data_IF_425446347965
#
_entry.id   IF_425446347965
#
_cell.length_a   1.000
_cell.length_b   1.000
_cell.length_c   1.000
_cell.angle_alpha   90.00
_cell.angle_beta   90.00
_cell.angle_gamma   90.00
#
_symmetry.space_group_name_H-M   'P 1'
#
loop_
_entity.id
_entity.type
_entity.pdbx_description
1 polymer ?
#
# COMPACT_ATOMS: atom_id res chain seq x y z
N UNK A 1 22.60 -9.28 -33.90
CA UNK A 1 22.86 -9.91 -32.45
C UNK A 1 22.04 -8.93 -31.64
N UNK A 2 21.69 -7.55 -31.18
CA UNK A 2 20.81 -7.09 -29.98
C UNK A 2 19.54 -7.13 -30.90
N UNK A 3 18.80 -7.52 -31.50
CA UNK A 3 17.81 -7.95 -31.76
C UNK A 3 17.22 -9.43 -31.07
N UNK A 4 18.30 -10.29 -31.32
CA UNK A 4 17.94 -11.60 -30.90
C UNK A 4 17.83 -11.57 -28.95
N UNK A 5 18.28 -10.52 -28.57
CA UNK A 5 18.76 -10.26 -27.20
C UNK A 5 17.44 -9.36 -26.79
N UNK A 6 16.95 -8.34 -27.17
CA UNK A 6 15.90 -8.10 -26.92
C UNK A 6 14.37 -8.76 -27.05
N UNK A 7 14.23 -9.57 -27.97
CA UNK A 7 13.03 -10.52 -28.07
C UNK A 7 13.47 -11.74 -26.85
N UNK A 8 14.81 -11.89 -26.38
CA UNK A 8 14.93 -13.31 -25.55
C UNK A 8 15.15 -12.46 -24.16
N UNK A 9 14.90 -11.21 -23.49
CA UNK A 9 14.48 -10.18 -22.40
C UNK A 9 13.07 -10.30 -22.82
N UNK A 10 12.23 -9.90 -23.69
CA UNK A 10 10.87 -9.82 -23.74
C UNK A 10 10.23 -11.28 -23.11
N UNK A 11 11.06 -12.12 -24.00
CA UNK A 11 10.41 -13.82 -23.14
C UNK A 11 10.25 -13.92 -22.32
N UNK A 12 11.91 -13.97 -21.16
CA UNK A 12 12.34 -13.70 -19.92
C UNK A 12 11.22 -12.92 -19.02
N UNK A 13 10.60 -11.66 -19.57
CA UNK A 13 10.09 -10.73 -18.58
C UNK A 13 8.55 -11.53 -18.25
N UNK A 14 7.63 -11.89 -19.41
CA UNK A 14 6.39 -12.82 -19.44
C UNK A 14 6.93 -13.78 -19.02
N UNK A 15 7.49 -15.06 -18.71
CA UNK A 15 7.68 -16.29 -18.41
C UNK A 15 7.74 -15.43 -16.31
N UNK A 16 8.79 -14.88 -16.38
CA UNK A 16 8.68 -14.25 -14.96
C UNK A 16 7.39 -13.87 -14.10
N UNK A 17 6.81 -12.63 -15.17
CA UNK A 17 5.30 -12.05 -14.76
C UNK A 17 4.48 -13.37 -14.18
N UNK A 18 4.43 -15.06 -14.98
CA UNK A 18 3.44 -15.55 -14.84
C UNK A 18 3.70 -16.95 -14.00
N UNK A 19 5.41 -16.66 -13.29
CA UNK A 19 5.67 -17.39 -12.08
C UNK A 19 5.00 -16.70 -11.02
N UNK A 20 5.40 -15.29 -11.03
CA UNK A 20 4.80 -14.72 -9.87
C UNK A 20 3.17 -14.47 -9.61
N UNK A 21 2.76 -14.76 -10.63
CA UNK A 21 0.96 -15.08 -10.79
C UNK A 21 0.81 -16.42 -10.10
N UNK A 22 1.36 -17.31 -10.48
CA UNK A 22 1.55 -18.82 -9.73
C UNK A 22 2.03 -18.78 -8.52
N UNK A 23 2.14 -17.89 -8.02
CA UNK A 23 3.55 -18.17 -6.13
C UNK A 23 2.38 -16.47 -5.69
N UNK A 24 1.28 -16.10 -6.25
CA UNK A 24 0.22 -14.91 -5.31
C UNK A 24 -0.91 -16.22 -4.46
N UNK A 25 -0.91 -17.17 -4.76
CA UNK A 25 -1.75 -18.23 -3.42
C UNK A 25 -1.13 -18.76 -2.44
N UNK A 26 -0.80 -16.97 -1.55
CA UNK A 26 -0.69 -17.12 -0.27
C UNK A 26 -2.05 -16.25 0.72
N UNK A 27 -2.71 -17.24 1.01
CA UNK A 27 -3.61 -16.61 1.75
C UNK A 27 -3.23 -15.47 2.81
N UNK A 28 -3.36 -14.03 2.16
CA UNK A 28 -3.95 -13.12 3.16
C UNK A 28 -5.20 -12.61 2.93
N UNK A 29 -5.86 -13.19 4.31
CA UNK A 29 -7.38 -12.84 4.05
C UNK A 29 -7.91 -11.80 4.29
N UNK A 30 -8.70 -11.15 3.34
CA UNK A 30 -9.56 -9.93 3.88
C UNK A 30 -10.62 -10.41 4.66
N UNK A 31 -9.79 -10.05 6.28
CA UNK A 31 -10.71 -9.61 7.08
C UNK A 31 -10.88 -8.15 6.59
N UNK A 32 -12.07 -7.83 5.99
CA UNK A 32 -12.73 -6.32 6.47
C UNK A 32 -13.86 -7.02 7.45
N UNK A 33 -13.79 -6.25 8.43
CA UNK A 33 -14.83 -6.44 8.84
C UNK A 33 -16.03 -5.57 8.35
N UNK A 34 -16.76 -5.62 7.81
CA UNK A 34 -18.31 -5.59 7.02
C UNK A 34 -19.08 -5.10 8.78
N UNK A 35 -19.30 -3.79 8.19
CA UNK A 35 -20.40 -3.11 9.19
C UNK A 35 -20.37 -3.16 10.40
N UNK A 36 -20.16 -2.24 10.91
CA UNK A 36 -21.00 -1.29 12.48
C UNK A 36 -21.57 -0.19 12.04
N UNK A 37 -22.91 -0.11 11.45
CA UNK A 37 -23.84 0.74 11.95
C UNK A 37 -24.17 0.70 13.37
N UNK A 38 -23.90 1.29 14.14
CA UNK A 38 -24.39 1.60 15.50
C UNK A 38 -24.83 3.20 15.69
N UNK A 39 -25.98 3.58 15.95
CA UNK A 39 -26.54 5.08 15.83
C UNK A 39 -26.10 6.10 16.80
N UNK A 40 -27.08 6.91 17.14
CA UNK A 40 -26.22 8.62 17.91
C UNK A 40 -26.00 8.24 19.42
N UNK A 41 -25.52 7.68 19.58
CA UNK A 41 -25.17 7.88 21.18
C UNK A 41 -23.84 8.69 21.52
N UNK A 42 -23.96 9.24 22.43
CA UNK A 42 -23.25 10.30 23.54
C UNK A 42 -22.09 9.87 24.06
N UNK A 43 -21.13 10.55 23.95
CA UNK A 43 -19.58 10.51 25.27
C UNK A 43 -18.09 9.79 24.93
N UNK A 44 -17.35 10.90 25.26
CA UNK A 44 -15.94 10.62 25.44
C UNK A 44 -14.94 9.55 24.06
N UNK A 45 -14.66 10.45 23.45
CA UNK A 45 -13.48 10.16 22.73
C UNK A 45 -12.40 9.95 23.42
N UNK A 46 -12.04 8.52 22.55
CA UNK A 46 -10.55 8.15 23.39
C UNK A 46 -9.85 8.96 22.49
N UNK A 47 -8.50 9.76 23.71
CA UNK A 47 -7.51 10.61 23.42
C UNK A 47 -6.51 9.54 22.61
N UNK A 48 -6.59 9.52 21.14
CA UNK A 48 -5.95 8.76 20.38
C UNK A 48 -4.43 10.18 20.05
N UNK A 49 -3.30 9.79 21.02
CA UNK A 49 -1.92 10.42 21.42
C UNK A 49 -1.47 9.80 19.32
N UNK A 50 -1.42 10.85 19.05
CA UNK A 50 -1.01 11.23 18.05
C UNK A 50 0.23 10.83 17.85
N UNK A 51 0.82 9.46 17.53
CA UNK A 51 1.97 8.59 17.27
C UNK A 51 1.91 9.44 15.84
N UNK A 52 3.47 10.52 15.76
CA UNK A 52 3.89 11.13 14.58
C UNK A 52 4.55 9.77 13.93
N UNK A 53 3.88 8.99 13.07
CA UNK A 53 4.38 7.96 12.06
C UNK A 53 4.76 8.60 10.97
N UNK A 54 6.40 8.17 11.24
CA UNK A 54 6.97 9.27 10.49
C UNK A 54 6.79 8.90 9.07
N UNK A 55 6.05 10.09 8.12
CA UNK A 55 5.47 9.93 7.02
C UNK A 55 6.47 10.31 6.05
N UNK A 56 6.88 9.06 5.08
CA UNK A 56 8.09 9.29 4.00
C UNK A 56 7.74 10.02 2.88
N UNK A 57 8.20 11.28 2.72
CA UNK A 57 7.43 12.67 2.39
C UNK A 57 8.46 12.21 0.97
N UNK A 58 9.62 11.56 1.30
CA UNK A 58 10.31 11.77 -0.08
C UNK A 58 10.39 10.73 -0.64
N UNK A 59 10.17 10.18 -1.70
CA UNK A 59 10.14 8.72 -2.26
C UNK A 59 12.00 8.07 -2.44
N UNK A 60 12.64 9.16 -2.57
CA UNK A 60 14.40 8.57 -2.42
C UNK A 60 14.30 7.90 -1.03
N UNK A 61 13.82 7.65 0.20
CA UNK A 61 14.07 7.19 1.44
C UNK A 61 13.18 6.14 1.90
N UNK A 62 12.35 5.76 0.75
CA UNK A 62 11.45 4.66 0.50
C UNK A 62 11.76 3.24 0.29
N UNK A 63 11.75 2.12 1.09
CA UNK A 63 12.21 0.83 0.49
C UNK A 63 11.20 0.26 -0.23
N UNK A 64 12.10 -0.53 -0.98
CA UNK A 64 10.98 -1.06 -1.90
C UNK A 64 9.59 -2.18 -1.82
N UNK A 65 10.16 -2.74 -0.77
CA UNK A 65 8.47 -2.91 -0.22
C UNK A 65 7.23 -2.29 -0.06
N UNK A 66 7.59 -0.86 0.78
CA UNK A 66 6.49 0.17 0.89
C UNK A 66 6.26 0.83 -0.20
N UNK A 67 7.02 0.81 -1.32
CA UNK A 67 6.92 1.35 -2.68
C UNK A 67 5.84 0.49 -3.22
N UNK A 68 5.50 -0.78 -3.36
CA UNK A 68 5.41 -1.99 -4.30
C UNK A 68 3.82 -1.85 -3.66
N UNK A 69 3.43 -1.72 -1.97
CA UNK A 69 2.33 -1.82 -1.43
C UNK A 69 1.62 -0.85 -1.97
N UNK A 70 2.25 0.50 -1.70
CA UNK A 70 1.92 1.67 -1.95
C UNK A 70 1.05 1.72 -3.73
N UNK A 71 2.07 1.27 -4.61
CA UNK A 71 1.43 1.12 -6.26
C UNK A 71 0.59 0.25 -5.86
N UNK A 72 0.09 -0.98 -5.26
CA UNK A 72 -0.30 -1.96 -5.50
C UNK A 72 -1.86 -1.53 -4.82
N UNK A 73 -1.94 -0.08 -3.60
CA UNK A 73 -3.37 0.20 -2.88
C UNK A 73 -3.83 1.03 -4.25
N UNK A 74 -3.23 1.53 -4.76
CA UNK A 74 -3.40 3.07 -5.68
C UNK A 74 -3.87 2.29 -7.31
N UNK A 75 -3.34 1.18 -7.40
CA UNK A 75 -4.20 0.46 -8.53
C UNK A 75 -5.62 -0.42 -8.16
N UNK A 76 -5.70 -0.78 -7.13
CA UNK A 76 -6.73 -1.73 -6.63
C UNK A 76 -7.43 -1.03 -5.67
N UNK A 77 -7.53 0.52 -5.37
CA UNK A 77 -8.56 1.11 -4.37
C UNK A 77 -8.28 2.57 -4.79
N UNK A 78 -9.34 3.32 -4.89
CA UNK A 78 -9.90 4.54 -4.82
C UNK A 78 -9.87 5.42 -3.62
N UNK A 79 -9.05 4.61 -2.30
CA UNK A 79 -9.10 5.26 -1.15
C UNK A 79 -7.20 6.01 -0.61
N UNK A 80 -6.90 6.55 0.02
CA UNK A 80 -5.90 7.54 0.32
C UNK A 80 -5.35 6.84 1.23
N UNK A 81 -3.74 6.67 0.69
CA UNK A 81 -3.14 5.47 1.89
C UNK A 81 -0.98 6.34 1.65
N UNK A 82 -0.66 6.19 2.45
CA UNK A 82 0.58 6.84 2.63
C UNK A 82 1.04 5.78 3.39
N UNK A 83 2.80 5.68 2.86
CA UNK A 83 3.75 4.75 3.66
C UNK A 83 3.93 4.50 4.92
N UNK A 84 4.58 3.89 5.57
CA UNK A 84 4.97 3.81 6.64
C UNK A 84 6.18 2.55 7.15
N UNK A 85 7.06 3.03 7.80
CA UNK A 85 8.64 2.28 8.26
C UNK A 85 7.88 1.12 9.50
N UNK A 86 6.88 0.58 9.32
CA UNK A 86 6.25 -1.04 10.00
C UNK A 86 7.11 -1.85 9.89
N UNK A 87 7.49 -2.26 10.85
CA UNK A 87 8.46 -3.87 11.28
C UNK A 87 7.06 -4.77 11.42
N UNK A 88 5.49 -4.65 11.15
CA UNK A 88 4.70 -5.46 11.60
C UNK A 88 4.16 -6.09 10.10
N UNK A 89 3.99 -5.39 9.05
CA UNK A 89 3.25 -5.09 8.14
C UNK A 89 2.37 -4.78 7.72
N UNK A 90 1.67 -3.45 8.56
CA UNK A 90 1.50 -1.78 8.62
C UNK A 90 2.41 -1.06 7.35
N UNK A 91 2.50 -1.18 6.14
CA UNK A 91 3.45 -1.02 5.17
C UNK A 91 2.92 0.98 4.62
N UNK A 92 1.37 0.38 4.69
CA UNK A 92 0.57 1.65 4.66
C UNK A 92 -0.52 1.86 5.31
N UNK A 93 -0.78 2.73 5.40
CA UNK A 93 -2.34 3.33 6.46
C UNK A 93 -3.04 4.04 5.25
N UNK A 94 -4.33 3.35 5.56
CA UNK A 94 -5.39 4.22 4.91
C UNK A 94 -5.95 5.78 5.28
N UNK A 95 -5.40 7.08 4.89
CA UNK A 95 -5.53 7.88 6.00
C UNK A 95 -6.78 8.89 4.66
N UNK A 96 -7.61 10.19 5.65
CA UNK A 96 -7.60 11.32 4.62
C UNK A 96 -7.02 11.94 3.73
N UNK A 97 -7.87 12.74 2.43
CA UNK A 97 -6.87 13.62 2.08
C UNK A 97 -5.90 14.61 2.92
N UNK A 98 -5.12 14.83 2.69
CA UNK A 98 -4.16 16.08 3.28
C UNK A 98 -4.41 17.13 2.31
N UNK A 99 -4.77 18.75 2.45
CA UNK A 99 -4.44 19.95 1.70
C UNK A 99 -3.31 20.84 2.23
N UNK A 100 -2.42 21.03 1.61
CA UNK A 100 -1.68 22.18 1.96
C UNK A 100 -2.56 23.11 2.55
N UNK A 101 -1.88 23.89 3.81
CA UNK A 101 -2.92 25.00 3.76
C UNK A 101 -2.24 26.68 3.05
N UNK A 102 -2.90 26.77 2.85
CA UNK A 102 -2.45 28.27 1.61
C UNK A 102 -1.93 29.05 2.94
N UNK A 103 -0.76 29.03 2.89
CA UNK A 103 0.20 30.00 3.93
C UNK A 103 -0.17 31.59 4.09
#
# INVERSE_FOLDING_TARGET
>A
MAESQNRQILQDLQQKRQMLLNQGQGVIGSNLPSNRSIGPETSTAPVVKLHDTPVIRNPADMSLSQRQALEHANATSSGYFISQDSAHGNLILPVLPRFESDQ
#
